data_IF_542856928347
#
_entry.id   IF_542856928347
#
_cell.length_a   1.000
_cell.length_b   1.000
_cell.length_c   1.000
_cell.angle_alpha   90.00
_cell.angle_beta   90.00
_cell.angle_gamma   90.00
#
_symmetry.space_group_name_H-M   'P 1'
#
loop_
_entity.id
_entity.type
_entity.pdbx_description
1 polymer ?
#
# COMPACT_ATOMS: atom_id res chain seq x y z
N UNK A 1 -73.65 23.24 14.28
CA UNK A 1 -72.56 23.31 15.19
C UNK A 1 -71.59 22.64 13.83
N UNK A 2 -70.83 23.96 13.40
CA UNK A 2 -69.82 23.82 13.05
C UNK A 2 -68.23 23.01 13.31
N UNK A 3 -67.49 22.09 12.98
CA UNK A 3 -66.30 21.89 13.52
C UNK A 3 -65.34 22.83 12.56
N UNK A 4 -64.53 23.26 13.27
CA UNK A 4 -63.30 23.67 12.15
C UNK A 4 -61.96 22.72 11.99
N UNK A 5 -61.72 23.47 10.93
CA UNK A 5 -60.68 22.43 9.72
C UNK A 5 -59.18 22.95 11.06
N UNK A 6 -58.66 21.94 11.23
CA UNK A 6 -57.28 22.05 11.33
C UNK A 6 -56.40 22.08 10.02
N UNK A 7 -55.53 23.15 9.98
CA UNK A 7 -54.80 23.39 8.47
C UNK A 7 -53.32 22.93 8.90
N UNK A 8 -53.01 21.92 8.37
CA UNK A 8 -51.65 21.22 8.58
C UNK A 8 -50.62 22.33 7.74
N UNK A 9 -50.27 22.83 8.07
CA UNK A 9 -48.86 23.66 8.01
C UNK A 9 -47.51 22.77 7.38
N UNK A 10 -47.31 22.38 5.70
CA UNK A 10 -46.16 21.33 5.89
C UNK A 10 -45.20 22.09 6.01
N UNK A 11 -43.88 21.80 6.73
CA UNK A 11 -42.84 22.48 7.23
C UNK A 11 -41.99 21.82 5.77
N UNK A 12 -41.60 22.52 4.85
CA UNK A 12 -40.73 22.07 3.66
C UNK A 12 -39.08 22.38 4.48
N UNK A 13 -38.57 20.78 4.63
CA UNK A 13 -37.06 21.34 5.15
C UNK A 13 -36.24 21.52 4.02
N UNK A 14 -36.14 22.22 3.27
CA UNK A 14 -35.15 22.79 2.14
C UNK A 14 -33.81 22.33 2.98
N UNK A 15 -33.21 20.94 3.05
CA UNK A 15 -31.88 20.57 2.60
C UNK A 15 -31.11 21.09 2.02
N UNK A 16 -30.33 22.08 2.67
CA UNK A 16 -29.05 22.80 2.08
C UNK A 16 -28.24 21.77 2.00
N UNK A 17 -27.82 21.26 0.29
CA UNK A 17 -26.75 20.50 0.13
C UNK A 17 -25.72 21.62 0.48
N UNK A 18 -24.62 21.71 1.04
CA UNK A 18 -23.51 22.54 1.33
C UNK A 18 -22.69 22.03 0.37
N UNK A 19 -21.99 22.07 -0.78
CA UNK A 19 -21.20 21.61 -1.33
C UNK A 19 -19.91 21.56 -0.80
N UNK A 20 -19.89 20.27 -0.69
CA UNK A 20 -17.98 20.16 -0.19
C UNK A 20 -17.36 20.98 -1.55
N UNK A 21 -16.61 22.18 -0.43
CA UNK A 21 -15.43 22.40 -1.55
C UNK A 21 -14.31 21.84 -1.83
N UNK A 22 -14.32 20.51 -2.56
CA UNK A 22 -12.83 20.10 -3.12
C UNK A 22 -12.37 21.31 -3.16
N UNK A 23 -11.20 21.15 -2.57
CA UNK A 23 -9.93 22.00 -1.83
C UNK A 23 -9.41 21.73 -4.15
N UNK A 24 -9.47 22.40 -4.65
CA UNK A 24 -8.73 22.35 -6.37
C UNK A 24 -7.28 22.04 -5.69
N UNK A 25 -6.58 21.27 -5.98
CA UNK A 25 -5.48 20.90 -5.76
C UNK A 25 -4.35 21.83 -6.80
N UNK A 26 -3.09 22.37 -6.08
CA UNK A 26 -2.04 23.38 -6.57
C UNK A 26 -1.74 22.51 -7.87
N UNK A 27 -1.88 23.17 -9.00
CA UNK A 27 -1.63 22.25 -10.29
C UNK A 27 0.04 22.08 -9.97
N UNK A 28 0.94 22.37 -9.73
CA UNK A 28 2.34 22.23 -8.86
C UNK A 28 2.08 20.53 -8.43
N UNK A 29 1.18 20.57 -7.52
CA UNK A 29 1.12 19.21 -6.16
C UNK A 29 0.71 18.21 -7.25
N UNK A 30 -0.48 18.22 -8.01
CA UNK A 30 -0.87 17.46 -9.71
C UNK A 30 0.06 17.09 -10.34
N UNK A 31 1.34 17.78 -10.31
CA UNK A 31 2.56 17.84 -11.34
C UNK A 31 2.98 16.80 -10.77
N UNK A 32 3.58 17.08 -9.59
CA UNK A 32 4.33 16.33 -8.45
C UNK A 32 3.74 14.98 -8.08
N UNK A 33 2.22 14.76 -7.65
CA UNK A 33 1.62 13.39 -8.00
C UNK A 33 2.17 12.90 -9.40
N UNK A 34 2.03 13.12 -10.15
CA UNK A 34 2.23 12.19 -11.33
C UNK A 34 3.47 11.98 -11.52
N UNK A 35 4.47 12.51 -11.06
CA UNK A 35 5.88 11.95 -11.43
C UNK A 35 7.54 11.22 -10.03
N UNK A 36 6.05 11.59 -9.10
CA UNK A 36 6.76 10.91 -7.66
C UNK A 36 5.53 10.87 -6.37
N UNK A 37 4.35 10.25 -6.85
CA UNK A 37 3.34 9.60 -5.75
C UNK A 37 4.02 8.06 -5.66
N UNK A 38 4.38 8.23 -4.17
CA UNK A 38 4.37 6.53 -4.36
C UNK A 38 2.86 5.82 -3.90
N UNK A 39 2.92 4.69 -4.60
CA UNK A 39 1.54 3.65 -4.71
C UNK A 39 1.72 3.65 -3.08
N UNK A 40 2.32 2.81 -1.97
CA UNK A 40 2.33 2.65 -0.82
C UNK A 40 1.73 3.95 0.19
N UNK A 41 1.77 4.95 -0.46
CA UNK A 41 1.74 6.43 0.75
C UNK A 41 0.47 6.02 1.13
N UNK A 42 0.09 6.51 2.16
CA UNK A 42 -1.16 6.74 2.55
C UNK A 42 -2.25 7.99 2.44
N UNK A 43 -1.33 8.80 2.14
CA UNK A 43 -1.56 10.41 1.68
C UNK A 43 -2.14 10.37 0.29
N UNK A 44 -1.24 9.24 -0.26
CA UNK A 44 -2.22 9.79 -1.56
C UNK A 44 -3.23 9.39 -2.31
N UNK A 45 -3.57 10.40 -2.76
CA UNK A 45 -5.56 10.03 -3.24
C UNK A 45 -5.30 8.94 -4.16
N UNK A 46 -6.88 8.57 -4.33
CA UNK A 46 -7.01 7.45 -4.60
C UNK A 46 -6.52 7.45 -6.00
N UNK A 47 -7.74 8.24 -7.05
CA UNK A 47 -7.12 8.54 -8.53
C UNK A 47 -5.72 8.70 -8.99
N UNK A 48 -5.05 9.20 -8.09
CA UNK A 48 -3.52 9.04 -8.36
C UNK A 48 -2.97 7.81 -8.51
N UNK A 49 -2.68 7.67 -9.59
CA UNK A 49 -1.70 6.51 -10.02
C UNK A 49 -0.18 6.68 -9.53
N UNK A 50 0.29 5.52 -8.56
CA UNK A 50 1.47 5.89 -7.82
C UNK A 50 2.54 5.63 -8.62
N UNK A 51 3.71 5.84 -8.49
CA UNK A 51 4.91 5.54 -9.79
C UNK A 51 6.27 4.73 -8.13
N UNK A 52 6.18 3.89 -8.61
CA UNK A 52 7.66 2.66 -7.62
C UNK A 52 8.21 3.63 -6.97
N UNK A 53 9.03 3.93 -8.08
CA UNK A 53 10.54 5.13 -8.30
C UNK A 53 10.30 6.21 -9.20
N UNK A 54 10.94 7.43 -8.37
CA UNK A 54 11.61 8.07 -9.61
C UNK A 54 12.19 7.99 -10.61
N UNK A 55 11.55 8.14 -12.29
CA UNK A 55 12.27 7.69 -13.36
C UNK A 55 13.45 8.70 -13.60
N UNK A 56 14.25 8.66 -13.66
CA UNK A 56 15.74 9.61 -13.58
C UNK A 56 15.32 10.66 -14.71
N UNK A 57 14.30 10.27 -16.22
CA UNK A 57 13.94 11.69 -16.58
C UNK A 57 12.71 12.46 -16.00
N UNK A 58 11.99 11.98 -14.81
CA UNK A 58 11.49 12.86 -14.15
C UNK A 58 11.93 13.48 -13.14
N UNK A 59 13.35 13.24 -12.78
CA UNK A 59 13.72 13.72 -11.38
C UNK A 59 13.62 15.16 -11.44
N UNK A 60 14.21 16.24 -12.34
CA UNK A 60 13.96 17.67 -12.11
C UNK A 60 12.65 18.05 -12.11
N UNK A 61 11.93 17.53 -12.69
CA UNK A 61 10.45 17.89 -13.00
C UNK A 61 9.78 17.40 -11.49
N UNK A 62 10.17 16.07 -10.82
CA UNK A 62 9.69 16.10 -9.85
C UNK A 62 10.12 16.73 -8.68
N UNK A 63 11.38 17.34 -8.90
CA UNK A 63 12.38 18.55 -7.30
C UNK A 63 11.30 19.58 -7.91
N UNK A 64 11.58 19.92 -9.29
CA UNK A 64 10.88 21.24 -9.18
C UNK A 64 9.22 21.96 -8.60
N UNK A 65 8.68 20.63 -9.11
CA UNK A 65 7.27 20.76 -8.80
C UNK A 65 6.76 20.21 -7.10
N UNK A 66 7.12 19.35 -7.07
CA UNK A 66 7.02 18.79 -5.18
C UNK A 66 7.76 20.04 -4.31
N UNK A 67 8.87 20.81 -4.42
CA UNK A 67 8.98 21.95 -4.26
C UNK A 67 8.37 22.54 -3.87
N UNK A 68 7.93 23.18 -4.96
CA UNK A 68 6.78 24.32 -4.77
C UNK A 68 5.16 23.90 -3.71
N UNK A 69 5.03 22.88 -3.88
CA UNK A 69 3.88 22.43 -3.05
C UNK A 69 4.45 22.57 -1.95
N UNK A 70 5.37 21.54 -1.41
CA UNK A 70 5.85 21.39 -0.16
C UNK A 70 5.62 22.36 1.09
N UNK A 71 5.28 23.42 0.22
CA UNK A 71 4.78 24.62 1.48
C UNK A 71 3.58 24.32 2.40
N UNK A 72 2.53 23.45 1.17
CA UNK A 72 0.90 23.40 1.88
C UNK A 72 0.53 22.05 1.70
N UNK A 73 1.76 20.88 1.43
CA UNK A 73 1.72 19.59 1.43
C UNK A 73 2.63 18.82 2.25
N UNK A 74 2.39 17.87 3.02
CA UNK A 74 2.93 16.72 4.07
C UNK A 74 3.75 15.97 3.02
N UNK A 75 2.37 15.25 1.68
CA UNK A 75 2.66 14.64 0.98
C UNK A 75 3.47 15.14 -0.15
N UNK A 76 3.73 15.93 -0.89
CA UNK A 76 4.60 16.68 -1.63
C UNK A 76 6.23 16.95 -1.19
N UNK A 77 5.96 17.35 0.43
CA UNK A 77 6.89 17.11 0.95
C UNK A 77 7.85 15.68 1.22
N UNK A 78 6.63 14.75 1.31
CA UNK A 78 7.60 13.33 0.85
C UNK A 78 7.56 13.16 -0.42
N UNK A 79 6.79 13.33 -0.96
CA UNK A 79 7.56 12.98 -2.35
C UNK A 79 8.42 13.81 -2.61
N UNK A 80 9.06 15.04 -2.59
CA UNK A 80 10.18 15.77 -2.40
C UNK A 80 11.33 14.84 -2.11
N UNK A 81 11.27 14.37 -0.56
CA UNK A 81 12.58 13.46 -0.28
C UNK A 81 12.80 12.59 -1.03
N UNK A 82 12.02 11.64 -1.92
CA UNK A 82 11.67 10.32 -2.80
C UNK A 82 12.22 11.09 -3.82
N UNK A 83 12.37 12.10 -4.64
CA UNK A 83 12.99 13.16 -5.56
C UNK A 83 14.04 13.17 -5.29
N UNK A 84 14.85 13.55 -4.25
CA UNK A 84 15.98 14.13 -3.64
C UNK A 84 16.68 13.08 -3.52
N UNK A 85 16.26 11.99 -3.16
CA UNK A 85 17.00 10.45 -3.13
C UNK A 85 16.85 9.90 -4.43
N UNK A 86 16.42 9.82 -5.48
CA UNK A 86 16.25 9.49 -6.91
C UNK A 86 17.37 10.05 -7.53
N UNK A 87 18.03 11.67 -7.18
CA UNK A 87 18.70 12.43 -7.31
C UNK A 87 19.96 12.27 -6.78
N UNK A 88 20.18 10.62 -5.96
CA UNK A 88 21.61 11.37 -4.80
C UNK A 88 21.64 12.33 -4.07
N UNK A 89 21.03 13.04 -3.86
CA UNK A 89 21.39 14.06 -2.71
C UNK A 89 20.66 13.24 -1.15
N UNK A 90 20.83 12.56 -0.98
CA UNK A 90 20.39 11.84 0.30
C UNK A 90 20.41 13.17 1.59
N UNK A 91 20.93 13.81 1.76
CA UNK A 91 20.61 14.72 2.55
C UNK A 91 19.83 15.95 2.57
N UNK A 92 19.42 16.63 1.51
CA UNK A 92 17.86 17.39 0.97
C UNK A 92 16.79 15.87 1.06
N UNK A 93 17.12 14.85 0.89
CA UNK A 93 16.00 14.12 0.72
C UNK A 93 15.55 13.87 2.15
N UNK A 94 16.94 13.99 3.28
CA UNK A 94 16.47 13.43 4.88
C UNK A 94 15.91 14.82 5.44
N UNK A 95 16.27 15.87 5.07
CA UNK A 95 15.73 17.12 5.44
C UNK A 95 13.97 17.31 4.95
N UNK A 96 13.67 16.72 3.91
CA UNK A 96 12.73 17.00 2.99
C UNK A 96 11.60 15.96 4.11
N UNK A 97 12.03 14.87 4.07
CA UNK A 97 11.41 13.66 4.95
C UNK A 97 11.09 13.76 6.47
N UNK A 98 12.10 14.61 7.47
CA UNK A 98 12.20 15.25 8.74
C UNK A 98 10.94 15.87 8.57
N UNK A 99 10.95 17.31 7.65
CA UNK A 99 9.71 18.11 7.48
C UNK A 99 8.18 17.57 7.50
N UNK A 100 8.67 16.35 6.45
CA UNK A 100 7.27 16.13 6.29
C UNK A 100 6.68 14.72 7.39
N UNK A 101 7.67 14.14 8.29
CA UNK A 101 7.55 13.18 9.68
C UNK A 101 6.96 14.44 10.78
N UNK A 102 7.33 15.81 10.73
CA UNK A 102 6.88 16.56 11.37
C UNK A 102 5.53 16.94 11.16
N UNK A 103 5.39 16.86 10.11
CA UNK A 103 3.67 17.12 9.92
C UNK A 103 3.18 16.27 9.85
N UNK A 104 3.46 14.84 9.93
CA UNK A 104 2.46 13.86 10.15
C UNK A 104 2.71 12.64 8.81
N UNK A 105 3.57 12.83 8.09
CA UNK A 105 3.61 11.73 7.03
C UNK A 105 4.27 10.72 7.64
N UNK A 106 3.15 9.94 7.49
CA UNK A 106 3.42 8.35 8.27
C UNK A 106 4.47 7.26 6.93
N UNK A 107 4.36 7.51 5.29
CA UNK A 107 5.48 7.18 4.89
C UNK A 107 6.89 8.01 5.24
N UNK A 108 6.94 9.11 5.34
CA UNK A 108 8.16 9.85 5.94
C UNK A 108 8.66 9.59 7.02
N UNK A 109 8.34 9.05 7.98
CA UNK A 109 8.32 8.49 9.39
C UNK A 109 9.19 7.04 8.64
N UNK A 110 8.55 6.35 7.78
CA UNK A 110 8.51 5.08 7.64
C UNK A 110 10.20 5.09 7.06
N UNK A 111 10.02 6.03 6.12
CA UNK A 111 11.56 6.27 5.23
C UNK A 111 12.86 6.54 5.84
N UNK A 112 12.49 7.69 7.29
CA UNK A 112 13.52 7.74 8.37
C UNK A 112 13.82 6.80 9.26
N UNK A 113 13.00 5.91 9.61
CA UNK A 113 13.09 5.02 10.60
C UNK A 113 13.83 3.24 9.57
N UNK A 114 13.68 3.67 8.01
CA UNK A 114 14.76 2.74 7.66
C UNK A 114 16.37 3.04 7.88
N UNK A 115 16.52 4.51 7.48
CA UNK A 115 17.35 5.18 7.72
C UNK A 115 18.41 4.86 8.31
N UNK A 116 17.49 5.18 9.77
CA UNK A 116 17.85 4.79 10.96
C UNK A 116 17.83 2.95 11.55
N UNK A 117 17.28 2.85 11.18
CA UNK A 117 17.66 1.43 11.12
C UNK A 117 18.78 0.70 10.81
N UNK A 118 19.39 0.84 9.05
CA UNK A 118 20.07 0.49 8.60
C UNK A 118 21.59 1.33 8.79
N UNK A 119 21.72 2.58 9.27
CA UNK A 119 22.82 3.05 9.07
C UNK A 119 23.11 3.93 7.60
N UNK A 120 22.14 3.96 7.04
CA UNK A 120 22.36 4.47 5.22
C UNK A 120 21.65 5.58 5.06
N UNK A 121 22.44 5.91 3.71
CA UNK A 121 22.27 7.44 3.73
C UNK A 121 23.38 8.52 4.00
N UNK A 122 24.14 8.32 4.88
CA UNK A 122 24.89 9.22 6.07
C UNK A 122 24.38 10.07 7.46
N UNK A 123 23.41 9.04 7.66
CA UNK A 123 22.79 8.76 9.21
C UNK A 123 23.31 7.87 10.18
N UNK A 124 24.00 8.31 11.06
CA UNK A 124 24.27 6.91 11.72
C UNK A 124 23.26 6.35 12.49
N UNK A 125 23.46 4.64 12.57
CA UNK A 125 22.58 3.71 12.70
C UNK A 125 21.81 4.28 14.14
N UNK A 126 20.88 4.07 14.53
CA UNK A 126 19.69 4.40 15.76
C UNK A 126 18.98 3.68 15.70
N UNK A 127 18.86 2.03 16.03
CA UNK A 127 17.74 1.29 16.20
C UNK A 127 16.49 1.71 16.91
N UNK A 128 16.71 2.75 17.90
CA UNK A 128 15.41 3.21 19.30
C UNK A 128 14.91 4.06 18.47
N UNK A 129 15.60 5.18 17.67
CA UNK A 129 15.11 6.15 16.73
C UNK A 129 14.28 5.92 15.75
N UNK A 130 14.97 4.55 15.17
CA UNK A 130 13.83 3.71 14.16
C UNK A 130 12.73 3.00 14.32
N UNK A 131 12.71 2.58 15.67
CA UNK A 131 11.59 1.72 16.71
C UNK A 131 10.80 2.87 16.91
N UNK A 132 11.11 4.03 17.48
CA UNK A 132 10.16 5.51 17.37
C UNK A 132 9.06 5.84 16.43
N UNK A 133 9.91 6.13 14.97
CA UNK A 133 9.43 6.09 13.98
C UNK A 133 8.20 5.39 13.48
N UNK A 134 9.00 3.97 13.53
CA UNK A 134 7.53 2.75 13.05
C UNK A 134 6.59 2.56 14.09
N UNK A 135 6.60 2.86 15.66
CA UNK A 135 5.76 3.08 16.31
C UNK A 135 5.23 3.90 16.01
N UNK A 136 5.00 5.55 15.28
CA UNK A 136 4.49 6.69 15.52
C UNK A 136 3.96 5.83 13.92
N UNK A 137 4.37 5.26 12.77
CA UNK A 137 3.64 5.29 11.64
C UNK A 137 3.30 4.05 11.94
N UNK A 138 2.94 3.15 12.61
CA UNK A 138 2.26 1.63 12.91
C UNK A 138 1.33 2.59 13.75
N UNK A 139 1.09 3.12 14.70
CA UNK A 139 0.06 3.82 15.39
C UNK A 139 -0.76 4.35 14.46
N UNK A 140 -0.25 5.16 13.49
CA UNK A 140 -1.09 5.61 12.79
C UNK A 140 -1.77 5.06 11.52
N UNK A 141 -1.75 3.68 11.37
CA UNK A 141 -2.06 2.45 10.61
C UNK A 141 -1.36 2.70 9.32
N UNK A 142 0.23 3.05 9.33
CA UNK A 142 0.74 2.63 8.40
C UNK A 142 1.21 1.46 8.01
N UNK A 143 0.84 0.59 7.00
CA UNK A 143 1.33 -0.86 6.88
C UNK A 143 2.82 -1.34 6.70
N UNK A 144 3.60 -0.21 6.06
CA UNK A 144 4.77 -0.73 6.33
C UNK A 144 5.99 -0.23 7.88
N UNK A 145 5.01 0.71 8.67
CA UNK A 145 5.23 0.93 9.56
C UNK A 145 5.43 -0.14 10.68
N UNK A 146 4.07 -0.68 10.37
CA UNK A 146 3.92 -2.07 11.06
C UNK A 146 4.63 -3.25 11.01
N UNK A 147 5.09 -3.54 9.61
CA UNK A 147 6.08 -4.76 9.09
C UNK A 147 7.62 -4.33 9.35
N UNK A 148 7.82 -2.89 8.80
CA UNK A 148 9.21 -2.71 9.83
C UNK A 148 9.79 -2.90 11.12
N UNK A 149 7.89 -2.42 12.22
CA UNK A 149 8.74 -2.57 13.58
C UNK A 149 8.36 -4.29 13.90
N UNK A 150 7.59 -5.00 13.33
CA UNK A 150 7.43 -6.30 13.05
C UNK A 150 9.30 -7.06 13.07
N UNK A 151 9.35 -6.49 12.07
CA UNK A 151 11.21 -7.04 11.61
C UNK A 151 12.37 -6.96 12.69
N UNK A 152 12.45 -5.49 12.98
CA UNK A 152 13.01 -4.53 14.04
C UNK A 152 12.93 -5.41 15.45
N UNK A 153 11.95 -6.26 15.55
CA UNK A 153 11.85 -7.13 16.65
C UNK A 153 12.23 -8.38 16.65
N UNK A 154 12.26 -9.49 15.23
CA UNK A 154 13.04 -9.96 15.07
C UNK A 154 14.34 -10.48 15.28
N UNK A 155 15.19 -9.60 15.39
CA UNK A 155 16.85 -9.34 15.80
C UNK A 155 17.16 -8.77 17.21
N UNK A 156 16.11 -9.66 17.72
CA UNK A 156 16.08 -9.99 19.54
C UNK A 156 15.62 -8.62 20.54
N UNK A 157 15.05 -8.14 20.34
CA UNK A 157 14.15 -6.94 20.45
C UNK A 157 12.55 -7.44 21.21
N UNK A 158 12.45 -7.63 22.76
CA UNK A 158 11.29 -7.02 22.81
C UNK A 158 10.05 -6.69 21.68
N UNK A 159 10.25 -6.54 20.61
CA UNK A 159 9.08 -5.66 20.01
C UNK A 159 8.88 -6.40 19.00
N UNK A 160 8.82 -7.72 18.59
CA UNK A 160 8.66 -8.58 17.91
C UNK A 160 7.75 -9.57 18.11
N UNK A 161 6.14 -8.78 18.32
CA UNK A 161 4.92 -9.45 18.61
C UNK A 161 4.14 -9.65 17.51
N UNK A 162 4.58 -10.15 16.62
CA UNK A 162 3.28 -11.11 15.40
C UNK A 162 2.19 -10.75 16.04
N UNK A 163 2.03 -11.21 16.98
CA UNK A 163 0.05 -10.75 17.34
C UNK A 163 -0.10 -9.65 17.63
N UNK A 164 0.60 -8.61 18.30
CA UNK A 164 0.60 -7.48 17.82
C UNK A 164 0.17 -6.57 16.73
N UNK A 165 1.57 -6.77 15.70
CA UNK A 165 1.74 -6.48 14.74
C UNK A 165 0.07 -6.82 13.93
N UNK A 166 -0.14 -8.40 13.73
CA UNK A 166 -1.68 -8.74 13.11
C UNK A 166 -2.66 -8.05 13.72
N UNK A 167 -3.11 -6.89 15.32
CA UNK A 167 -3.66 -6.27 15.91
C UNK A 167 -3.65 -5.12 15.30
N UNK A 168 -2.70 -4.65 14.82
CA UNK A 168 -2.58 -3.33 14.88
C UNK A 168 -3.27 -2.92 13.09
N UNK A 169 -2.37 -4.50 12.14
CA UNK A 169 -2.77 -4.46 11.02
C UNK A 169 -4.82 -4.82 10.89
N UNK A 170 -4.72 -5.96 11.39
CA UNK A 170 -6.50 -5.31 11.72
C UNK A 170 -7.47 -4.10 11.88
N UNK A 171 -6.93 -3.04 12.66
CA UNK A 171 -7.43 -1.88 12.61
C UNK A 171 -7.46 -1.02 11.32
N UNK A 172 -6.12 -1.18 10.42
CA UNK A 172 -5.95 -0.53 9.52
C UNK A 172 -6.67 -1.00 8.25
N UNK A 173 -6.82 -2.26 8.20
CA UNK A 173 -7.54 -3.12 7.32
C UNK A 173 -8.82 -2.93 7.48
N UNK A 174 -9.48 -2.03 8.01
CA UNK A 174 -10.75 -1.25 7.96
C UNK A 174 -10.70 -0.88 6.25
N UNK A 175 -10.29 -0.01 6.02
CA UNK A 175 -10.05 0.66 4.52
C UNK A 175 -8.97 0.42 3.72
N UNK A 176 -7.91 0.15 4.29
CA UNK A 176 -6.29 0.26 3.60
C UNK A 176 -6.41 -1.32 2.48
N UNK A 177 -6.15 -0.84 1.61
CA UNK A 177 -5.64 -2.38 1.05
C UNK A 177 -4.17 -2.94 1.12
N UNK A 178 -3.38 -2.22 1.48
CA UNK A 178 -2.34 -2.65 1.78
C UNK A 178 -2.15 -2.98 3.15
N UNK A 179 -3.05 -3.03 4.15
CA UNK A 179 -2.89 -3.55 5.62
C UNK A 179 -3.97 -5.03 5.49
N UNK A 180 -4.74 -4.63 4.43
CA UNK A 180 -5.61 -5.93 4.10
C UNK A 180 -4.64 -6.94 3.09
N UNK A 181 -4.09 -6.43 2.53
CA UNK A 181 -2.98 -7.96 2.17
C UNK A 181 -2.04 -8.12 3.24
N UNK A 182 -1.88 -7.44 4.17
CA UNK A 182 -0.38 -7.48 4.93
C UNK A 182 -1.26 -9.18 5.85
N UNK A 183 -2.59 -7.85 6.78
CA UNK A 183 -2.94 -8.83 7.18
C UNK A 183 -3.21 -10.40 6.67
N UNK A 184 -3.97 -10.28 6.02
CA UNK A 184 -3.97 -11.64 4.57
C UNK A 184 -2.94 -12.32 4.75
N UNK A 185 -1.35 -12.22 4.55
CA UNK A 185 -0.76 -12.58 4.33
C UNK A 185 -0.50 -13.38 5.47
N UNK A 186 -0.14 -12.69 6.49
CA UNK A 186 -0.28 -13.10 8.39
C UNK A 186 -1.28 -14.24 8.88
N UNK A 187 -2.77 -14.24 8.21
CA UNK A 187 -3.86 -14.99 8.45
C UNK A 187 -3.07 -16.03 7.42
N UNK A 188 -2.97 -16.31 6.24
CA UNK A 188 -2.43 -17.28 5.17
C UNK A 188 -1.03 -18.03 5.76
N UNK A 189 -0.37 -17.75 6.69
CA UNK A 189 0.96 -18.56 6.85
C UNK A 189 1.04 -18.49 8.72
N UNK A 190 -0.19 -18.03 9.54
CA UNK A 190 -0.11 -18.38 11.03
C UNK A 190 0.76 -17.38 11.50
N UNK A 191 1.34 -16.48 10.92
CA UNK A 191 1.60 -15.48 11.99
C UNK A 191 1.46 -14.59 12.78
N UNK A 192 1.68 -14.84 13.94
CA UNK A 192 1.10 -14.16 14.95
C UNK A 192 -0.16 -14.31 15.60
N UNK A 193 -0.44 -15.62 15.00
CA UNK A 193 -1.43 -16.24 15.72
C UNK A 193 -2.22 -17.60 14.70
N UNK A 194 -3.15 -18.22 14.85
CA UNK A 194 -3.50 -18.78 14.26
C UNK A 194 -3.75 -18.89 13.04
N UNK A 195 -3.44 -19.91 11.57
CA UNK A 195 -3.60 -19.72 10.56
C UNK A 195 -5.06 -19.90 10.21
N UNK A 196 -5.81 -18.94 9.17
CA UNK A 196 -6.93 -18.64 8.51
C UNK A 196 -6.89 -18.39 7.27
N UNK A 197 -6.95 -19.38 6.58
CA UNK A 197 -6.97 -19.37 4.83
C UNK A 197 -8.61 -18.57 4.32
N UNK A 198 -9.47 -18.61 5.77
CA UNK A 198 -10.65 -18.49 4.74
C UNK A 198 -10.91 -16.92 5.23
N UNK A 199 -10.61 -16.43 6.48
CA UNK A 199 -10.36 -14.67 6.62
C UNK A 199 -9.16 -14.24 5.72
N UNK A 200 -7.81 -14.52 5.02
CA UNK A 200 -7.15 -14.66 4.69
C UNK A 200 -7.47 -14.37 3.04
N UNK A 201 -8.49 -15.14 2.95
CA UNK A 201 -9.04 -14.93 1.59
C UNK A 201 -9.92 -13.75 1.22
N UNK A 202 -10.81 -13.51 2.23
CA UNK A 202 -11.77 -12.77 2.53
C UNK A 202 -10.78 -10.93 2.69
N UNK A 203 -9.91 -10.91 2.94
CA UNK A 203 -9.00 -9.81 3.32
C UNK A 203 -8.32 -9.19 1.93
N UNK A 204 -7.85 -10.95 1.06
CA UNK A 204 -7.15 -10.30 -0.02
C UNK A 204 -8.58 -10.00 -1.40
N UNK A 205 -9.41 -10.72 -1.18
CA UNK A 205 -10.77 -10.17 -1.93
C UNK A 205 -11.11 -8.36 -1.91
N UNK A 206 -10.89 -8.26 -0.47
CA UNK A 206 -11.10 -6.79 -0.40
C UNK A 206 -9.93 -6.04 -1.10
N UNK A 207 -8.84 -6.28 -0.54
CA UNK A 207 -7.47 -5.73 -1.14
C UNK A 207 -7.49 -5.56 -2.80
N UNK A 208 -8.14 -6.99 -3.29
CA UNK A 208 -7.91 -6.70 -4.90
C UNK A 208 -9.24 -6.47 -5.74
N UNK A 209 -10.38 -5.64 -4.85
CA UNK A 209 -11.33 -4.78 -5.07
C UNK A 209 -10.84 -3.46 -5.14
N UNK A 210 -9.88 -3.40 -4.58
CA UNK A 210 -9.08 -2.02 -4.21
C UNK A 210 -8.06 -1.93 -5.68
N UNK A 211 -7.86 -2.89 -6.61
CA UNK A 211 -6.78 -3.27 -6.84
C UNK A 211 -5.19 -3.23 -6.82
N UNK A 212 -5.41 -3.90 -5.91
CA UNK A 212 -4.00 -4.08 -5.15
C UNK A 212 -3.33 -5.36 -5.55
N UNK A 213 -2.06 -4.89 -6.03
CA UNK A 213 -1.54 -6.23 -7.84
C UNK A 213 -1.01 -7.60 -6.62
N UNK A 214 -1.05 -7.34 -5.39
CA UNK A 214 -0.29 -8.62 -4.93
C UNK A 214 -1.53 -9.29 -4.28
N UNK A 215 -2.25 -8.34 -3.88
CA UNK A 215 -4.49 -9.42 -3.50
C UNK A 215 -4.36 -10.22 -4.64
N UNK A 216 -4.21 -9.29 -5.60
CA UNK A 216 -4.94 -10.36 -7.05
C UNK A 216 -3.95 -11.57 -7.49
N UNK A 217 -2.52 -11.68 -7.10
CA UNK A 217 -1.87 -12.41 -7.32
C UNK A 217 -2.41 -13.30 -6.27
N UNK A 218 -2.44 -13.14 -4.76
CA UNK A 218 -3.33 -13.97 -3.92
C UNK A 218 -4.34 -14.78 -3.94
N UNK A 219 -4.80 -14.13 -4.35
CA UNK A 219 -6.38 -14.50 -5.47
C UNK A 219 -6.63 -15.44 -6.07
N UNK A 220 -6.08 -15.26 -7.33
CA UNK A 220 -4.97 -16.19 -7.97
C UNK A 220 -4.66 -17.36 -7.44
N UNK A 221 -3.95 -17.35 -6.64
CA UNK A 221 -3.08 -18.68 -5.77
C UNK A 221 -4.19 -19.51 -5.21
N UNK A 222 -5.15 -18.24 -4.33
CA UNK A 222 -6.13 -19.06 -3.41
C UNK A 222 -6.86 -19.93 -4.30
N UNK A 223 -7.56 -19.50 -5.21
CA UNK A 223 -8.60 -20.06 -6.21
C UNK A 223 -8.34 -21.01 -6.88
N UNK A 224 -6.91 -20.98 -7.45
CA UNK A 224 -6.22 -22.31 -8.03
C UNK A 224 -5.99 -23.63 -6.91
N UNK A 225 -5.50 -22.90 -5.80
CA UNK A 225 -5.44 -23.93 -4.70
C UNK A 225 -6.22 -24.54 -4.34
N UNK A 226 -7.61 -24.05 -4.31
CA UNK A 226 -9.02 -24.16 -3.61
C UNK A 226 -8.75 -23.95 -1.68
N UNK A 227 -8.00 -22.57 -1.96
CA UNK A 227 -7.32 -22.22 -0.06
C UNK A 227 -8.43 -20.90 0.03
N UNK A 228 -8.97 -21.56 1.46
CA UNK A 228 -9.78 -20.79 2.14
C UNK A 228 -11.57 -20.52 1.30
N UNK A 229 -11.38 -22.25 0.14
CA UNK A 229 -12.88 -21.51 -0.28
C UNK A 229 -12.80 -22.56 -1.62
N UNK A 230 -13.62 -22.85 -2.87
CA UNK A 230 -13.77 -23.95 -3.46
C UNK A 230 -12.28 -23.33 -4.63
N UNK A 231 -12.12 -24.72 -4.98
CA UNK A 231 -10.76 -24.57 -5.96
C UNK A 231 -11.64 -23.81 -7.29
N UNK A 232 -11.30 -22.80 -8.16
CA UNK A 232 -12.23 -22.53 -9.39
C UNK A 232 -10.62 -21.90 -10.04
N UNK A 233 -10.46 -22.69 -11.32
CA UNK A 233 -9.40 -22.09 -12.40
C UNK A 233 -9.48 -21.01 -13.02
N UNK A 234 -10.83 -20.63 -13.36
CA UNK A 234 -10.99 -19.62 -14.53
C UNK A 234 -11.52 -17.98 -13.54
N UNK A 235 -11.62 -18.21 -12.37
CA UNK A 235 -11.55 -17.59 -11.45
C UNK A 235 -9.77 -16.80 -11.76
N UNK A 236 -9.32 -17.94 -11.11
CA UNK A 236 -7.71 -17.71 -10.67
C UNK A 236 -7.02 -17.21 -11.99
N UNK A 237 -7.30 -17.49 -13.03
CA UNK A 237 -6.93 -17.02 -14.63
C UNK A 237 -7.16 -15.27 -14.47
N UNK A 238 -8.62 -15.05 -14.14
CA UNK A 238 -9.11 -13.75 -14.25
C UNK A 238 -8.31 -13.08 -13.30
N UNK A 239 -7.86 -13.24 -11.80
CA UNK A 239 -7.15 -12.45 -10.78
C UNK A 239 -6.05 -12.80 -11.32
N UNK A 240 -4.98 -13.12 -12.00
CA UNK A 240 -3.83 -13.05 -12.61
C UNK A 240 -3.61 -12.32 -13.84
N UNK A 241 -4.79 -12.33 -14.66
CA UNK A 241 -4.54 -11.28 -15.71
C UNK A 241 -4.66 -9.91 -14.91
N UNK A 242 -5.13 -9.50 -14.42
CA UNK A 242 -5.89 -8.27 -13.68
C UNK A 242 -4.58 -8.10 -13.31
N UNK A 243 -3.96 -8.76 -11.88
CA UNK A 243 -2.66 -8.09 -11.77
C UNK A 243 -1.64 -8.45 -12.72
N UNK A 244 -1.39 -9.22 -13.65
CA UNK A 244 -0.32 -8.71 -14.70
C UNK A 244 -0.52 -7.67 -15.31
N UNK A 245 -1.84 -7.17 -15.70
CA UNK A 245 -1.78 -5.71 -16.24
C UNK A 245 -1.72 -4.48 -15.49
N UNK A 246 -1.55 -4.96 -13.84
CA UNK A 246 -0.69 -4.00 -13.15
C UNK A 246 0.91 -4.33 -13.25
N UNK A 247 1.61 -5.14 -13.58
CA UNK A 247 2.92 -4.59 -14.06
C UNK A 247 3.27 -6.37 -12.27
N UNK A 248 2.12 -7.16 -11.97
CA UNK A 248 2.69 -7.76 -11.33
C UNK A 248 3.78 -9.24 -12.16
N UNK A 249 4.80 -9.61 -11.55
CA UNK A 249 5.59 -10.47 -12.71
C UNK A 249 5.07 -11.58 -12.46
N UNK A 250 5.09 -12.30 -11.03
CA UNK A 250 4.34 -13.77 -10.38
C UNK A 250 3.15 -14.17 -10.67
N UNK A 251 2.05 -13.11 -11.45
CA UNK A 251 1.09 -12.81 -11.82
C UNK A 251 1.68 -13.46 -13.42
N UNK A 252 2.56 -12.34 -14.05
CA UNK A 252 2.53 -12.88 -15.57
C UNK A 252 3.06 -14.56 -15.34
N UNK A 253 4.11 -14.88 -14.75
CA UNK A 253 4.59 -16.39 -14.68
C UNK A 253 3.66 -17.11 -13.97
N UNK A 254 2.72 -17.09 -13.78
CA UNK A 254 1.69 -17.95 -12.93
C UNK A 254 0.82 -18.18 -14.26
N UNK A 255 0.35 -16.93 -14.85
CA UNK A 255 -0.39 -17.33 -16.26
C UNK A 255 0.16 -18.08 -17.43
N UNK A 256 1.66 -17.54 -17.43
CA UNK A 256 2.57 -18.47 -18.15
C UNK A 256 2.50 -20.59 -17.73
N UNK A 257 2.34 -20.91 -16.53
CA UNK A 257 2.00 -22.00 -16.13
C UNK A 257 0.97 -22.39 -16.85
N UNK A 258 -0.20 -21.62 -16.06
CA UNK A 258 -1.48 -22.08 -16.98
C UNK A 258 -1.33 -22.47 -18.13
N UNK A 259 -1.52 -21.58 -19.12
CA UNK A 259 -1.12 -21.59 -20.64
C UNK A 259 -0.44 -22.73 -20.61
N UNK A 260 0.68 -23.41 -20.57
CA UNK A 260 1.66 -24.31 -20.73
C UNK A 260 2.34 -24.93 -19.38
N UNK A 261 1.06 -25.89 -19.16
CA UNK A 261 1.20 -26.84 -17.81
C UNK A 261 1.91 -27.92 -17.53
N UNK A 262 2.59 -28.75 -18.80
CA UNK A 262 3.09 -29.49 -19.31
C UNK A 262 4.84 -29.31 -19.45
N UNK A 263 6.07 -29.20 -18.48
CA UNK A 263 6.75 -29.10 -18.99
C UNK A 263 7.45 -30.52 -19.45
N UNK A 264 7.99 -30.39 -20.34
CA UNK A 264 9.01 -31.90 -20.81
C UNK A 264 10.14 -31.83 -20.94
N UNK A 265 10.72 -32.82 -20.16
CA UNK A 265 12.19 -33.06 -19.30
C UNK A 265 13.21 -33.65 -19.99
N UNK A 266 14.16 -33.37 -20.28
CA UNK A 266 15.48 -34.21 -20.82
C UNK A 266 15.32 -35.54 -19.63
N UNK A 267 16.53 -36.71 -19.56
CA UNK A 267 16.60 -37.42 -19.07
C UNK A 267 17.54 -37.04 -17.90
N UNK A 268 17.84 -36.28 -17.31
CA UNK A 268 18.19 -35.21 -16.14
C UNK A 268 17.48 -34.77 -15.54
N UNK A 269 16.49 -34.62 -16.61
CA UNK A 269 15.35 -34.07 -15.47
C UNK A 269 15.44 -32.57 -15.46
N UNK A 270 15.81 -31.72 -16.49
CA UNK A 270 16.00 -30.36 -16.78
C UNK A 270 14.50 -30.21 -18.03
N UNK A 271 14.24 -29.09 -17.53
CA UNK A 271 13.14 -28.61 -18.91
C UNK A 271 13.58 -28.18 -19.97
N UNK A 272 12.97 -29.24 -21.20
CA UNK A 272 14.08 -28.32 -22.98
C UNK A 272 12.58 -27.74 -22.85
N UNK A 273 11.31 -27.95 -22.79
CA UNK A 273 10.59 -26.82 -23.36
C UNK A 273 8.75 -27.10 -22.17
N UNK A 274 8.12 -26.22 -22.63
CA UNK A 274 6.94 -25.95 -21.92
C UNK A 274 5.47 -26.47 -23.29
N UNK A 275 4.70 -27.51 -23.05
CA UNK A 275 3.25 -27.32 -23.98
C UNK A 275 2.80 -26.11 -23.76
N UNK A 276 2.60 -25.78 -24.53
CA UNK A 276 1.37 -24.69 -24.65
C UNK A 276 -0.13 -24.77 -25.17
N UNK A 277 -1.10 -24.68 -25.20
CA UNK A 277 -2.55 -24.80 -25.67
C UNK A 277 -2.92 -23.68 -25.50
#
# INVERSE_FOLDING_TARGET
MMKPLQKFALAAVVALAVPALAHAQSADLVLCDRVAADPADPDKPADVKGVPDVAAADIATAIKYCRNAASSSRRAMYQLGRAYAANRQMAEAIAAWRKASDKGSTSAMVELGVLYGTGAGGVAKDEAQARKLFERAAQAGNPRGISNLAALGGSGGAAANPARSRELLAKAAETNAEAQYQLGMMLAEGNGGEKDDVAARALFEKAAAQNHPGALERMGAFAQGGRGGPKDSDAAKGYYERAAALGDEDAKKALERLRCPYAIKDKRGNVVTNLCF
#
